data_IF_631681406159
#
_entry.id   IF_631681406159
#
_cell.length_a   1.000
_cell.length_b   1.000
_cell.length_c   1.000
_cell.angle_alpha   90.00
_cell.angle_beta   90.00
_cell.angle_gamma   90.00
#
_symmetry.space_group_name_H-M   'P 1'
#
loop_
_entity.id
_entity.type
_entity.pdbx_description
1 polymer ?
#
# COMPACT_ATOMS: atom_id res chain seq x y z
N UNK A 1 -12.24 20.70 -9.99
CA UNK A 1 -13.03 19.62 -10.69
C UNK A 1 -11.65 19.09 -10.26
N UNK A 2 -11.66 17.85 -8.85
CA UNK A 2 -10.69 17.07 -8.67
C UNK A 2 -10.82 15.79 -9.35
N UNK A 3 -9.35 14.97 -10.14
CA UNK A 3 -9.52 14.08 -10.93
C UNK A 3 -9.24 12.90 -10.16
N UNK A 4 -9.38 11.50 -10.22
CA UNK A 4 -9.28 10.44 -9.15
C UNK A 4 -8.21 9.75 -10.02
N UNK A 5 -7.30 8.76 -9.98
CA UNK A 5 -6.67 8.30 -10.41
C UNK A 5 -5.91 7.07 -9.46
N UNK A 6 -6.71 5.63 -9.99
CA UNK A 6 -6.94 4.35 -9.46
C UNK A 6 -5.59 3.45 -10.07
N UNK A 7 -5.24 2.70 -9.03
CA UNK A 7 -3.63 1.91 -9.53
C UNK A 7 -4.20 0.47 -9.15
N UNK A 8 -4.20 -0.23 -9.64
CA UNK A 8 -4.28 -1.65 -9.26
C UNK A 8 -2.90 -2.74 -9.15
N UNK A 9 -2.52 -2.66 -8.04
CA UNK A 9 -1.61 -3.40 -7.46
C UNK A 9 -2.15 -5.43 -7.45
N UNK A 10 -0.52 -6.18 -8.09
CA UNK A 10 -0.96 -7.40 -7.98
C UNK A 10 -1.58 -8.34 -7.04
N UNK A 11 -2.30 -9.11 -6.63
CA UNK A 11 -2.81 -9.21 -5.14
C UNK A 11 -1.84 -10.12 -4.46
N UNK A 12 -1.34 -11.30 -5.09
CA UNK A 12 0.24 -11.69 -5.34
C UNK A 12 1.32 -11.23 -4.08
N UNK A 13 1.68 -9.94 -5.05
CA UNK A 13 2.58 -8.77 -4.57
C UNK A 13 2.22 -8.46 -3.32
N UNK A 14 0.74 -8.26 -2.52
CA UNK A 14 0.30 -7.56 -1.40
C UNK A 14 -0.11 -8.40 -0.34
N UNK A 15 0.17 -10.09 -0.70
CA UNK A 15 -0.12 -11.22 -0.13
C UNK A 15 1.34 -11.59 0.45
N UNK A 16 2.44 -11.22 -0.80
CA UNK A 16 3.52 -11.99 -0.64
C UNK A 16 4.23 -10.82 1.05
N UNK A 17 3.52 -9.75 0.61
CA UNK A 17 3.83 -8.72 1.54
C UNK A 17 3.10 -8.63 2.91
N UNK A 18 2.51 -9.46 3.35
CA UNK A 18 1.89 -9.52 4.27
C UNK A 18 0.45 -8.49 4.23
N UNK A 19 -0.01 -8.05 3.16
CA UNK A 19 -1.16 -7.57 3.68
C UNK A 19 -2.27 -8.07 2.74
N UNK A 20 -3.42 -8.30 3.89
CA UNK A 20 -4.61 -9.08 3.63
C UNK A 20 -5.89 -8.67 3.05
N UNK A 21 -6.68 -8.53 2.46
CA UNK A 21 -7.72 -8.28 2.53
C UNK A 21 -8.58 -7.20 3.66
N UNK A 22 -8.96 -6.30 3.06
CA UNK A 22 -8.82 -5.01 4.76
C UNK A 22 -7.97 -4.80 5.14
N UNK A 23 -6.26 -5.03 4.33
CA UNK A 23 -4.95 -4.79 5.04
C UNK A 23 -4.43 -2.95 4.67
N UNK A 24 -3.73 -2.10 5.32
CA UNK A 24 -3.54 -1.41 5.02
C UNK A 24 -1.88 -0.90 4.30
N UNK A 25 -1.72 -0.06 3.76
CA UNK A 25 0.16 0.08 3.01
C UNK A 25 -0.19 2.00 3.28
N UNK A 26 0.37 2.01 3.35
CA UNK A 26 1.39 3.37 3.64
C UNK A 26 2.04 4.24 2.73
N UNK A 27 1.63 5.38 1.90
CA UNK A 27 2.13 5.60 0.58
C UNK A 27 3.03 6.64 0.27
N UNK A 28 3.94 6.99 0.36
CA UNK A 28 5.00 8.02 0.15
C UNK A 28 5.80 7.94 -1.24
N UNK A 29 6.15 9.53 -1.30
CA UNK A 29 7.06 9.66 -2.58
C UNK A 29 8.59 9.79 -2.11
N UNK A 30 9.50 9.55 -2.67
CA UNK A 30 10.89 9.19 -2.37
C UNK A 30 11.17 10.51 -3.32
N UNK A 31 12.90 10.70 -2.95
CA UNK A 31 13.25 12.06 -3.63
C UNK A 31 13.35 11.99 -5.02
N UNK A 32 13.41 11.07 -5.60
CA UNK A 32 13.43 10.84 -7.01
C UNK A 32 11.89 10.83 -7.74
N UNK A 33 10.97 11.13 -6.87
CA UNK A 33 9.76 10.71 -7.37
C UNK A 33 8.86 9.62 -7.76
N UNK A 34 9.30 8.58 -7.30
CA UNK A 34 9.07 7.55 -7.08
C UNK A 34 8.18 7.12 -6.20
N UNK A 35 6.59 6.14 -6.03
CA UNK A 35 5.98 5.90 -5.25
C UNK A 35 5.94 4.76 -4.22
N UNK A 36 6.60 4.97 -3.28
CA UNK A 36 7.18 3.75 -2.55
C UNK A 36 5.40 3.18 -1.95
N UNK A 37 5.64 2.05 -1.46
CA UNK A 37 4.11 1.27 -1.07
C UNK A 37 5.00 0.51 -0.02
N UNK A 38 4.50 1.11 1.34
CA UNK A 38 4.91 -0.01 2.14
C UNK A 38 3.72 -0.62 3.08
N UNK A 39 3.91 -2.05 3.38
CA UNK A 39 3.02 -2.63 3.95
C UNK A 39 2.71 -2.58 5.48
N UNK A 40 1.88 -1.54 6.31
CA UNK A 40 1.75 -1.97 7.41
C UNK A 40 1.35 -3.27 7.96
N UNK A 41 2.53 -2.97 8.87
CA UNK A 41 2.11 -4.69 9.78
C UNK A 41 1.07 -3.89 10.38
N UNK A 42 -0.25 -4.60 11.04
CA UNK A 42 -0.95 -4.58 12.19
C UNK A 42 -0.14 -5.22 13.34
N UNK A 43 -0.06 -4.42 13.94
CA UNK A 43 0.22 -5.14 15.58
C UNK A 43 -0.79 -5.51 16.34
N UNK A 44 -1.13 -6.65 16.76
CA UNK A 44 -1.81 -7.01 17.24
C UNK A 44 -2.31 -6.29 18.45
N UNK A 45 -3.52 -5.34 18.86
CA UNK A 45 -3.84 -4.87 19.69
C UNK A 45 -4.22 -5.93 20.70
N UNK A 46 -3.39 -6.05 21.79
CA UNK A 46 -3.36 -6.79 22.75
C UNK A 46 -4.56 -6.30 23.89
#
# INVERSE_FOLDING_TARGET
MGYSRFVTLPKDWLRNAGVGEGGAVDLAMDGDGNLIITPVKEVPSS
#
